data_IF_903729900071
#
_entry.id   IF_903729900071
#
_cell.length_a   1.000
_cell.length_b   1.000
_cell.length_c   1.000
_cell.angle_alpha   90.00
_cell.angle_beta   90.00
_cell.angle_gamma   90.00
#
_symmetry.space_group_name_H-M   'P 1'
#
loop_
_entity.id
_entity.type
_entity.pdbx_description
1 polymer ?
#
# COMPACT_ATOMS: atom_id res chain seq x y z
N UNK A 1 2.57 16.16 10.93
CA UNK A 1 3.40 15.10 11.94
C UNK A 1 5.32 14.83 11.78
N UNK A 2 6.08 15.08 12.27
CA UNK A 2 7.53 14.59 11.65
C UNK A 2 7.90 13.49 11.54
N UNK A 3 8.34 13.25 10.70
CA UNK A 3 8.40 11.55 10.37
C UNK A 3 9.48 10.96 11.24
N UNK A 4 10.53 11.77 11.91
CA UNK A 4 10.75 11.42 13.37
C UNK A 4 9.87 11.17 14.44
N UNK A 5 9.08 11.32 14.47
CA UNK A 5 8.04 11.01 15.63
C UNK A 5 7.67 9.35 15.27
N UNK A 6 7.61 8.87 14.22
CA UNK A 6 7.52 7.28 13.64
C UNK A 6 9.02 6.67 13.85
N UNK A 7 10.15 7.65 14.36
CA UNK A 7 11.25 5.90 14.10
C UNK A 7 10.95 5.32 15.10
N UNK A 8 10.17 5.37 15.99
CA UNK A 8 10.37 4.62 17.13
C UNK A 8 8.85 3.33 16.91
N UNK A 9 8.55 3.76 15.70
CA UNK A 9 7.44 3.16 15.10
C UNK A 9 5.45 4.43 15.27
N UNK A 10 4.67 3.39 15.22
CA UNK A 10 3.46 4.28 15.35
C UNK A 10 3.20 5.08 16.68
N UNK A 11 3.07 6.26 16.46
CA UNK A 11 2.78 6.81 17.94
C UNK A 11 1.26 6.77 18.67
N UNK A 12 0.76 5.03 18.76
CA UNK A 12 -0.33 5.02 19.10
C UNK A 12 -0.94 5.45 20.08
N UNK A 13 -0.06 5.78 21.13
CA UNK A 13 -0.82 6.74 22.65
C UNK A 13 -0.99 8.32 22.15
N UNK A 14 -0.52 8.57 21.60
CA UNK A 14 -0.52 10.09 20.54
C UNK A 14 -2.07 10.17 20.09
N UNK A 15 -1.93 9.20 19.11
CA UNK A 15 -3.55 9.06 18.41
C UNK A 15 -4.34 8.77 19.55
N UNK A 16 -4.52 7.68 20.66
CA UNK A 16 -5.33 7.51 21.45
C UNK A 16 -5.86 9.04 22.34
N UNK A 17 -5.20 9.45 22.44
CA UNK A 17 -4.81 10.62 23.30
C UNK A 17 -5.90 11.54 22.46
N UNK A 18 -5.75 11.97 21.17
CA UNK A 18 -6.36 12.90 20.26
C UNK A 18 -7.88 11.93 19.78
N UNK A 19 -8.08 10.83 19.87
CA UNK A 19 -9.52 10.37 20.04
C UNK A 19 -10.44 10.65 20.97
N UNK A 20 -9.97 10.90 22.40
CA UNK A 20 -10.64 10.69 22.91
C UNK A 20 -11.05 12.45 23.56
N UNK A 21 -10.31 13.21 22.96
CA UNK A 21 -10.50 14.93 22.76
C UNK A 21 -11.58 14.81 21.71
N UNK A 22 -12.87 15.99 22.31
CA UNK A 22 -13.87 16.52 21.71
C UNK A 22 -12.91 17.06 20.32
N UNK A 23 -13.81 17.04 19.45
CA UNK A 23 -13.51 18.32 18.05
C UNK A 23 -12.41 17.60 17.37
N UNK A 24 -11.57 18.61 16.48
CA UNK A 24 -10.87 18.28 15.51
C UNK A 24 -9.52 18.48 16.27
N UNK A 25 -8.26 18.21 16.22
CA UNK A 25 -6.82 19.03 15.99
C UNK A 25 -6.49 19.38 15.33
N UNK A 26 -5.43 20.47 14.94
CA UNK A 26 -4.86 20.82 13.79
C UNK A 26 -3.44 20.96 13.91
N UNK A 27 -2.92 21.09 13.21
CA UNK A 27 -1.19 21.02 13.35
C UNK A 27 -1.22 21.64 11.56
N UNK A 28 0.48 21.87 10.98
CA UNK A 28 1.16 22.05 9.93
C UNK A 28 1.93 20.82 9.44
N UNK A 29 1.70 21.17 7.78
CA UNK A 29 2.86 20.34 7.39
C UNK A 29 4.24 20.74 7.64
N UNK A 30 5.68 20.17 6.54
CA UNK A 30 6.78 20.77 6.51
C UNK A 30 6.39 22.45 5.99
N UNK A 31 5.96 22.76 5.51
CA UNK A 31 5.65 24.03 4.30
C UNK A 31 4.78 25.34 5.37
N UNK A 32 4.37 24.53 6.55
CA UNK A 32 4.11 25.33 7.31
C UNK A 32 2.25 25.55 7.09
N UNK A 33 1.86 25.07 6.18
CA UNK A 33 0.08 24.72 5.88
C UNK A 33 -0.85 23.87 6.69
N UNK A 34 -1.78 24.55 7.02
CA UNK A 34 -2.61 24.34 8.33
C UNK A 34 -3.26 22.93 7.60
N UNK A 35 -3.92 22.10 8.72
CA UNK A 35 -4.87 20.65 8.41
C UNK A 35 -4.83 20.21 9.71
N UNK A 36 -6.05 19.31 9.40
CA UNK A 36 -7.42 18.98 10.02
C UNK A 36 -6.84 17.68 10.77
N UNK A 37 -6.93 16.80 12.18
CA UNK A 37 -6.42 15.44 11.64
C UNK A 37 -7.87 15.31 12.37
N UNK A 38 -8.32 13.65 10.87
CA UNK A 38 -9.37 12.75 11.51
C UNK A 38 -8.59 11.53 11.96
N UNK A 39 -8.84 10.99 12.96
CA UNK A 39 -8.38 10.24 13.96
C UNK A 39 -9.62 9.29 14.04
N UNK A 40 -10.73 9.21 14.28
CA UNK A 40 -11.62 7.99 14.24
C UNK A 40 -12.25 7.53 13.81
N UNK A 41 -12.55 6.61 13.13
CA UNK A 41 -12.71 5.67 12.22
C UNK A 41 -14.02 6.08 11.65
N UNK A 42 -15.44 6.51 12.44
CA UNK A 42 -16.47 6.88 11.75
C UNK A 42 -16.08 8.25 10.92
N UNK A 43 -15.04 9.19 11.47
CA UNK A 43 -14.66 10.64 10.73
C UNK A 43 -14.02 10.27 9.43
N UNK A 44 -13.35 9.39 9.69
CA UNK A 44 -11.78 8.96 8.25
C UNK A 44 -13.02 7.91 7.14
N UNK A 45 -14.28 6.96 7.55
CA UNK A 45 -14.81 6.29 6.84
C UNK A 45 -15.84 7.62 6.41
N UNK A 46 -16.60 8.33 6.76
CA UNK A 46 -16.91 9.86 6.34
C UNK A 46 -16.52 10.70 5.44
N UNK A 47 -15.17 10.86 5.51
CA UNK A 47 -14.55 11.57 4.71
C UNK A 47 -14.31 10.86 3.17
N UNK A 48 -13.61 9.50 3.31
CA UNK A 48 -13.40 8.85 2.33
C UNK A 48 -14.96 8.65 1.72
N UNK A 49 -15.97 8.70 1.97
CA UNK A 49 -16.94 8.23 1.55
C UNK A 49 -17.53 9.86 0.82
N UNK A 50 -17.60 10.77 1.59
CA UNK A 50 -18.05 12.19 0.72
C UNK A 50 -16.74 12.80 0.11
N UNK A 51 -16.92 12.11 -1.06
CA UNK A 51 -15.86 12.62 -2.38
C UNK A 51 -15.99 14.26 -2.97
N UNK A 52 -17.54 14.23 -2.62
CA UNK A 52 -17.53 15.55 -3.01
C UNK A 52 -17.35 16.64 -2.42
N UNK A 53 -17.24 16.48 -1.36
CA UNK A 53 -17.16 17.53 -0.26
C UNK A 53 -15.26 17.35 0.19
N UNK A 54 -15.12 15.78 0.56
CA UNK A 54 -13.40 15.91 0.98
C UNK A 54 -12.48 15.43 -0.56
N UNK A 55 -12.23 15.90 -1.31
CA UNK A 55 -11.19 15.90 -2.96
C UNK A 55 -10.17 15.10 -2.50
N UNK A 56 -10.06 14.51 -3.51
CA UNK A 56 -8.41 14.20 -3.56
C UNK A 56 -7.32 14.87 -3.89
N UNK A 57 -7.83 16.10 -5.36
CA UNK A 57 -7.13 16.54 -5.89
C UNK A 57 -6.74 18.01 -4.15
N UNK A 58 -6.12 18.86 -4.80
CA UNK A 58 -4.28 18.58 -5.55
C UNK A 58 -3.52 17.13 -5.54
N UNK A 59 -3.76 17.01 -4.10
CA UNK A 59 -2.92 16.31 -3.26
C UNK A 59 -3.31 15.27 -2.48
N UNK A 60 -3.55 13.82 -2.31
CA UNK A 60 -3.51 12.70 -1.32
C UNK A 60 -2.10 12.83 -0.12
N UNK A 61 -1.06 13.47 -0.61
CA UNK A 61 -0.40 13.25 0.42
C UNK A 61 -0.17 14.14 0.88
N UNK A 62 0.62 14.73 2.03
CA UNK A 62 1.28 15.80 2.76
C UNK A 62 2.50 16.30 2.74
N UNK A 63 3.58 15.56 2.21
CA UNK A 63 4.89 16.13 1.55
C UNK A 63 4.25 16.05 0.03
N UNK A 64 3.40 15.81 -1.09
CA UNK A 64 3.59 16.10 -2.90
C UNK A 64 2.34 16.78 -2.59
N UNK A 65 2.50 17.95 -3.24
CA UNK A 65 1.42 18.81 -4.76
C UNK A 65 1.62 18.16 -5.31
N UNK A 66 0.33 18.27 -6.24
CA UNK A 66 0.25 18.22 -8.07
C UNK A 66 0.80 18.91 -8.80
N UNK A 67 0.62 20.26 -8.05
CA UNK A 67 1.26 21.54 -8.95
C UNK A 67 3.14 21.28 -8.85
N UNK A 68 3.86 20.32 -7.97
CA UNK A 68 5.45 20.33 -8.11
C UNK A 68 5.12 19.39 -8.51
N UNK A 69 4.42 18.15 -8.91
CA UNK A 69 4.97 17.05 -10.20
C UNK A 69 4.27 16.76 -11.36
N UNK A 70 3.28 17.93 -11.90
CA UNK A 70 2.21 17.82 -12.95
C UNK A 70 1.79 16.91 -13.20
N UNK A 71 1.88 15.64 -12.60
CA UNK A 71 1.12 14.49 -13.09
C UNK A 71 0.09 13.77 -12.33
N UNK A 72 -1.16 13.82 -13.71
CA UNK A 72 -2.48 13.37 -13.18
C UNK A 72 -2.54 11.80 -12.77
N UNK A 73 -1.37 11.71 -11.79
CA UNK A 73 -1.64 10.14 -11.05
C UNK A 73 -3.33 10.10 -10.74
N UNK A 74 -3.43 8.66 -10.65
CA UNK A 74 -4.93 8.72 -10.25
C UNK A 74 -5.23 8.53 -8.92
N UNK A 75 -4.62 8.26 -7.88
CA UNK A 75 -4.76 8.71 -6.43
C UNK A 75 -5.26 10.75 -5.99
N UNK A 76 -4.69 11.48 -7.01
CA UNK A 76 -4.91 12.94 -6.94
C UNK A 76 -5.89 13.53 -8.01
N UNK A 77 -6.51 12.64 -8.67
CA UNK A 77 -7.97 12.94 -9.64
C UNK A 77 -9.06 12.98 -9.06
N UNK A 78 -10.18 13.83 -8.98
CA UNK A 78 -11.07 13.45 -8.34
C UNK A 78 -12.47 13.16 -9.82
N UNK A 79 -14.00 12.97 -9.64
CA UNK A 79 -14.47 13.02 -11.00
C UNK A 79 -14.74 14.04 -11.92
N UNK A 80 -14.69 13.71 -13.33
CA UNK A 80 -15.09 12.87 -13.95
C UNK A 80 -13.52 11.96 -13.91
N UNK A 81 -12.46 12.82 -14.35
CA UNK A 81 -11.59 11.78 -14.62
C UNK A 81 -10.68 10.92 -14.10
N UNK A 82 -11.00 10.83 -12.45
CA UNK A 82 -10.57 9.48 -11.90
C UNK A 82 -11.81 8.64 -12.01
N UNK A 83 -13.07 8.91 -12.43
CA UNK A 83 -13.91 7.84 -12.68
C UNK A 83 -13.91 7.18 -14.21
N UNK A 84 -13.73 7.57 -14.54
CA UNK A 84 -12.96 7.10 -16.16
C UNK A 84 -11.75 6.37 -15.93
N UNK A 85 -10.59 6.89 -15.17
CA UNK A 85 -9.82 5.77 -15.22
C UNK A 85 -9.51 4.57 -14.54
N UNK A 86 -10.50 4.76 -13.68
CA UNK A 86 -10.71 3.61 -12.61
C UNK A 86 -11.37 2.39 -13.17
N UNK A 87 -12.60 3.07 -13.72
CA UNK A 87 -13.36 2.13 -14.44
C UNK A 87 -12.55 0.81 -14.99
N UNK A 88 -11.64 1.74 -16.16
CA UNK A 88 -11.28 1.10 -17.30
C UNK A 88 -9.80 -0.26 -16.12
N UNK A 89 -9.00 0.55 -15.24
CA UNK A 89 -8.19 0.05 -14.93
C UNK A 89 -8.79 -1.28 -13.96
N UNK A 90 -10.11 -1.14 -13.67
CA UNK A 90 -10.48 -2.16 -12.83
C UNK A 90 -10.52 -3.50 -13.54
N UNK A 91 -11.12 -3.16 -14.91
CA UNK A 91 -11.07 -4.68 -15.75
C UNK A 91 -9.92 -5.20 -15.51
N UNK A 92 -8.52 -4.92 -15.30
CA UNK A 92 -7.12 -5.63 -14.90
C UNK A 92 -7.50 -6.46 -13.54
N UNK A 93 -8.15 -6.12 -12.77
CA UNK A 93 -8.38 -6.66 -11.45
C UNK A 93 -9.37 -7.52 -10.84
N UNK A 94 -10.27 -7.95 -12.14
CA UNK A 94 -11.44 -8.65 -12.15
C UNK A 94 -11.13 -10.07 -10.86
N UNK A 95 -11.92 -10.72 -10.26
CA UNK A 95 -11.71 -12.16 -9.23
C UNK A 95 -11.25 -12.75 -10.13
N UNK A 96 -11.55 -13.00 -11.14
CA UNK A 96 -11.30 -13.93 -12.40
C UNK A 96 -9.96 -13.82 -12.87
N UNK A 97 -9.17 -12.85 -13.05
CA UNK A 97 -7.95 -12.36 -13.33
C UNK A 97 -6.99 -12.50 -11.57
N UNK A 98 -7.43 -12.07 -10.72
CA UNK A 98 -6.56 -12.42 -9.45
C UNK A 98 -6.86 -14.20 -9.49
N UNK A 99 -7.47 -14.76 -9.79
CA UNK A 99 -7.53 -15.96 -9.04
C UNK A 99 -6.77 -16.77 -10.19
N UNK A 100 -6.29 -15.98 -11.58
CA UNK A 100 -5.64 -16.67 -12.78
C UNK A 100 -3.47 -16.40 -11.72
N UNK A 101 -3.87 -15.69 -10.98
CA UNK A 101 -2.38 -15.46 -10.62
C UNK A 101 -2.44 -16.43 -9.07
N UNK A 102 -3.29 -17.57 -8.76
CA UNK A 102 -2.53 -18.25 -7.42
C UNK A 102 -1.46 -19.09 -8.16
N UNK A 103 -1.55 -19.43 -8.96
CA UNK A 103 -0.05 -20.04 -9.22
C UNK A 103 0.80 -19.69 -9.70
N UNK A 104 0.73 -18.68 -10.78
CA UNK A 104 2.04 -17.68 -10.82
C UNK A 104 2.84 -17.44 -9.35
N UNK A 105 2.12 -16.50 -9.00
CA UNK A 105 2.05 -15.91 -7.62
C UNK A 105 2.72 -17.06 -6.47
N UNK A 106 2.26 -18.22 -5.87
CA UNK A 106 2.13 -19.39 -5.39
C UNK A 106 4.33 -20.04 -5.54
N UNK A 107 4.28 -20.00 -6.87
CA UNK A 107 5.87 -20.35 -7.56
C UNK A 107 6.67 -19.14 -7.35
N UNK A 108 6.51 -18.05 -7.05
CA UNK A 108 7.41 -17.12 -6.89
C UNK A 108 7.71 -17.11 -5.61
N UNK A 109 6.44 -17.44 -4.56
CA UNK A 109 6.83 -16.95 -3.02
C UNK A 109 7.59 -18.26 -2.66
N UNK A 110 7.56 -19.79 -3.45
CA UNK A 110 7.86 -20.89 -3.17
C UNK A 110 9.44 -20.69 -3.77
N UNK A 111 9.74 -20.18 -4.24
CA UNK A 111 11.61 -19.59 -5.15
C UNK A 111 12.03 -18.34 -4.19
N UNK A 112 11.20 -17.71 -3.84
CA UNK A 112 11.88 -16.44 -2.92
C UNK A 112 11.97 -17.25 -1.66
N UNK A 113 10.87 -17.81 -0.97
CA UNK A 113 11.83 -18.75 0.05
C UNK A 113 12.33 -19.96 0.26
N UNK A 114 12.74 -20.36 -0.89
CA UNK A 114 14.04 -21.43 -1.09
C UNK A 114 15.42 -20.61 -1.48
N UNK A 115 15.05 -20.07 -2.07
CA UNK A 115 16.57 -18.80 -2.27
C UNK A 115 16.86 -18.33 -1.08
N UNK A 116 16.24 -18.09 0.03
CA UNK A 116 16.76 -16.98 1.26
C UNK A 116 16.93 -18.54 1.79
N UNK A 117 16.79 -19.96 1.67
CA UNK A 117 17.12 -20.73 2.61
C UNK A 117 18.44 -21.55 2.62
N UNK A 118 18.54 -21.38 1.07
CA UNK A 118 19.95 -21.85 0.31
C UNK A 118 20.82 -20.46 0.53
N UNK A 119 20.71 -19.71 0.95
CA UNK A 119 21.60 -18.52 1.05
C UNK A 119 21.71 -18.62 2.41
N UNK A 120 21.05 -18.78 3.69
CA UNK A 120 21.46 -19.43 4.74
C UNK A 120 20.98 -18.06 5.64
N UNK A 121 21.96 -16.85 5.36
CA UNK A 121 21.67 -15.41 5.75
C UNK A 121 20.84 -14.65 5.01
N UNK A 122 20.01 -13.92 5.16
CA UNK A 122 19.14 -13.13 4.49
C UNK A 122 18.51 -11.61 5.07
N UNK A 123 17.89 -10.50 4.24
CA UNK A 123 17.17 -9.64 4.50
C UNK A 123 15.41 -10.20 4.54
N UNK A 124 14.93 -10.26 5.66
CA UNK A 124 13.24 -10.44 5.21
C UNK A 124 12.70 -9.31 4.65
N UNK A 125 13.38 -8.09 4.85
CA UNK A 125 12.36 -6.86 4.02
C UNK A 125 13.07 -6.70 2.69
N UNK A 126 14.12 -6.45 2.39
CA UNK A 126 14.66 -6.44 0.72
C UNK A 126 14.30 -7.69 0.28
N UNK A 127 14.73 -8.81 0.82
CA UNK A 127 14.85 -10.65 -0.07
C UNK A 127 13.65 -11.24 -0.30
N UNK A 128 12.78 -10.81 0.85
CA UNK A 128 11.32 -11.23 0.83
C UNK A 128 10.22 -10.36 0.40
N UNK A 129 10.14 -9.73 1.43
CA UNK A 129 9.11 -8.35 1.76
C UNK A 129 9.06 -7.42 0.18
N UNK A 130 10.20 -7.07 -0.44
CA UNK A 130 10.56 -6.19 -1.32
C UNK A 130 10.22 -7.21 -2.79
N UNK A 131 10.79 -8.18 -2.15
CA UNK A 131 11.15 -8.86 -3.76
C UNK A 131 9.22 -9.52 -4.16
N UNK A 132 8.56 -9.96 -3.55
CA UNK A 132 7.93 -10.73 -4.06
C UNK A 132 6.80 -9.81 -4.48
N UNK A 133 5.91 -8.44 -4.19
CA UNK A 133 5.16 -7.60 -4.36
C UNK A 133 5.85 -6.91 -6.05
N UNK A 134 6.97 -6.95 -6.21
CA UNK A 134 8.25 -6.23 -7.48
C UNK A 134 8.03 -7.62 -8.68
N UNK A 135 7.62 -8.79 -8.26
CA UNK A 135 8.02 -10.09 -9.19
C UNK A 135 6.68 -9.99 -9.23
N UNK A 136 5.38 -9.93 -8.50
CA UNK A 136 4.09 -10.55 -9.23
C UNK A 136 3.47 -8.97 -9.46
N UNK A 137 4.16 -7.95 -9.52
CA UNK A 137 3.15 -6.42 -10.47
C UNK A 137 4.11 -6.92 -11.63
N UNK A 138 5.11 -7.14 -12.27
CA UNK A 138 5.88 -7.44 -13.06
C UNK A 138 4.94 -8.89 -14.04
N UNK A 139 4.53 -9.45 -13.18
CA UNK A 139 3.84 -11.01 -13.85
C UNK A 139 2.38 -10.49 -14.27
N UNK A 140 1.51 -9.76 -13.11
CA UNK A 140 0.48 -9.22 -13.38
C UNK A 140 0.56 -8.05 -14.74
N UNK A 141 1.56 -7.49 -15.07
CA UNK A 141 1.56 -6.12 -16.07
C UNK A 141 1.87 -6.91 -17.44
N UNK A 142 2.53 -8.45 -17.54
CA UNK A 142 3.30 -8.37 -18.29
C UNK A 142 4.62 -8.87 -18.87
N UNK A 143 5.71 -8.14 -18.07
CA UNK A 143 6.93 -8.20 -18.14
C UNK A 143 7.38 -9.09 -18.28
N UNK A 144 8.29 -9.51 -19.29
CA UNK A 144 8.84 -10.67 -20.21
C UNK A 144 9.94 -11.15 -19.21
N UNK A 145 9.84 -12.52 -18.63
CA UNK A 145 11.26 -12.70 -17.26
C UNK A 145 12.32 -12.17 -17.34
N UNK A 146 12.66 -12.21 -18.93
CA UNK A 146 14.16 -11.50 -18.89
C UNK A 146 14.42 -9.93 -18.81
N UNK A 147 13.77 -9.09 -18.62
CA UNK A 147 13.44 -8.13 -18.24
C UNK A 147 13.04 -7.37 -17.17
N UNK A 148 12.42 -8.31 -16.28
CA UNK A 148 12.09 -8.45 -14.93
C UNK A 148 13.20 -7.52 -14.06
N UNK A 149 14.37 -8.31 -14.09
CA UNK A 149 15.54 -7.64 -13.25
C UNK A 149 15.76 -5.86 -13.04
N UNK A 150 15.46 -5.75 -14.52
CA UNK A 150 15.52 -4.20 -14.91
C UNK A 150 14.44 -3.53 -14.18
N UNK A 151 13.46 -3.85 -14.29
CA UNK A 151 12.01 -3.27 -14.08
C UNK A 151 11.83 -3.14 -12.63
N UNK A 152 12.17 -4.03 -11.61
CA UNK A 152 12.29 -4.27 -10.75
C UNK A 152 13.64 -3.18 -9.73
N UNK A 153 14.74 -3.47 -10.27
CA UNK A 153 15.78 -2.34 -10.16
C UNK A 153 15.20 -0.85 -9.88
N UNK A 154 14.54 -0.52 -11.65
CA UNK A 154 14.22 0.96 -11.74
C UNK A 154 12.83 1.32 -10.55
N UNK A 155 12.00 0.12 -10.17
CA UNK A 155 11.05 0.69 -9.42
C UNK A 155 11.70 0.38 -7.64
N UNK A 156 12.57 -0.49 -7.30
CA UNK A 156 13.19 0.03 -6.30
C UNK A 156 14.08 1.77 -6.07
N UNK A 157 14.71 2.06 -7.44
CA UNK A 157 14.56 3.70 -6.87
C UNK A 157 13.51 4.56 -6.80
N UNK A 158 12.37 4.28 -6.69
CA UNK A 158 11.30 4.90 -6.85
C UNK A 158 10.15 5.09 -5.46
N UNK A 159 10.46 3.71 -5.01
CA UNK A 159 10.29 3.77 -3.68
C UNK A 159 10.99 3.93 -2.58
N UNK A 160 10.46 4.42 -1.26
CA UNK A 160 11.28 4.69 0.04
C UNK A 160 11.86 6.27 0.07
N UNK A 161 11.51 7.15 -1.05
CA UNK A 161 12.26 8.61 -1.39
C UNK A 161 11.97 9.66 0.33
N UNK A 162 11.18 9.30 0.93
CA UNK A 162 10.54 9.63 2.35
C UNK A 162 12.03 9.77 2.89
N UNK A 163 12.30 8.33 3.51
CA UNK A 163 13.27 8.02 4.64
C UNK A 163 14.40 8.70 4.15
N UNK A 164 15.29 9.83 5.01
CA UNK A 164 16.63 10.38 4.71
C UNK A 164 17.87 8.98 4.78
N UNK A 165 17.14 8.19 5.45
CA UNK A 165 18.46 6.75 5.99
C UNK A 165 18.12 5.66 4.50
N UNK A 166 17.28 6.24 3.62
CA UNK A 166 17.34 5.42 2.36
C UNK A 166 18.47 5.46 1.24
N UNK A 167 19.82 4.42 1.27
CA UNK A 167 20.87 5.31 0.50
C UNK A 167 20.64 4.34 -1.22
N UNK A 168 19.63 3.44 -1.25
CA UNK A 168 19.39 2.88 -2.25
C UNK A 168 18.99 3.90 -3.39
N UNK A 169 18.61 5.10 -3.18
CA UNK A 169 18.31 5.81 -4.35
C UNK A 169 18.78 7.20 -3.87
N UNK A 170 18.54 8.23 -5.07
CA UNK A 170 18.71 9.94 -4.41
C UNK A 170 17.67 10.31 -4.97
N UNK A 171 17.03 11.81 -5.25
CA UNK A 171 16.07 12.37 -6.13
C UNK A 171 16.51 11.99 -7.45
N UNK A 172 17.68 12.60 -8.01
CA UNK A 172 18.25 12.27 -9.55
C UNK A 172 17.74 10.93 -10.17
N UNK A 173 18.09 9.79 -9.16
CA UNK A 173 17.58 8.66 -9.47
C UNK A 173 16.50 8.07 -9.57
N UNK A 174 15.80 8.66 -8.48
CA UNK A 174 14.48 8.29 -8.58
C UNK A 174 13.50 8.56 -9.75
N UNK A 175 13.88 10.52 -10.22
CA UNK A 175 13.15 10.85 -11.67
C UNK A 175 13.77 10.17 -12.87
N UNK A 176 15.33 9.85 -12.99
CA UNK A 176 15.81 8.89 -14.37
C UNK A 176 14.89 7.86 -14.00
N UNK A 177 14.91 6.77 -13.19
CA UNK A 177 14.27 5.54 -13.14
C UNK A 177 12.71 5.55 -13.57
N UNK A 178 11.71 6.53 -12.87
CA UNK A 178 10.55 6.77 -13.28
C UNK A 178 10.23 7.11 -14.56
N UNK A 179 11.40 7.83 -15.10
CA UNK A 179 11.86 8.30 -16.99
C UNK A 179 11.50 6.77 -17.87
N UNK A 180 12.56 6.11 -16.86
CA UNK A 180 12.88 4.67 -17.71
C UNK A 180 11.60 3.97 -17.36
N UNK A 181 11.21 3.83 -16.18
CA UNK A 181 9.82 3.02 -16.25
C UNK A 181 8.52 3.51 -17.11
N UNK A 182 8.63 4.76 -17.40
CA UNK A 182 7.48 5.54 -18.04
C UNK A 182 7.80 4.78 -20.05
N UNK A 183 9.10 5.05 -20.55
CA UNK A 183 9.35 4.74 -21.22
C UNK A 183 9.30 2.94 -21.94
N UNK A 184 9.90 2.18 -20.70
CA UNK A 184 9.98 1.09 -20.92
C UNK A 184 8.13 0.38 -21.00
N UNK A 185 7.19 1.17 -20.52
CA UNK A 185 5.89 0.49 -20.32
C UNK A 185 5.68 1.17 -21.95
N UNK A 186 6.01 2.39 -21.81
CA UNK A 186 5.06 2.64 -23.55
C UNK A 186 5.68 1.73 -24.57
N UNK A 187 7.11 1.20 -24.57
CA UNK A 187 7.52 0.01 -25.71
C UNK A 187 6.32 -1.02 -25.34
N UNK A 188 6.62 -1.57 -24.16
CA UNK A 188 5.82 -2.82 -24.04
C UNK A 188 4.24 -3.01 -24.61
N UNK A 189 3.70 -1.87 -24.31
CA UNK A 189 2.57 -1.33 -24.78
C UNK A 189 2.07 -1.05 -26.43
N UNK A 190 3.24 -1.23 -27.02
CA UNK A 190 3.44 -0.94 -28.18
C UNK A 190 3.75 -2.42 -28.72
N UNK A 191 4.10 -3.60 -28.11
CA UNK A 191 4.67 -4.58 -28.06
C UNK A 191 3.17 -5.47 -27.99
N UNK A 192 2.45 -4.94 -26.95
CA UNK A 192 1.52 -5.46 -26.68
C UNK A 192 -0.03 -5.46 -28.19
N UNK A 193 0.30 -4.65 -28.64
CA UNK A 193 -0.73 -3.48 -29.27
C UNK A 193 -0.31 -4.25 -30.94
N UNK A 194 0.70 -5.08 -31.08
CA UNK A 194 0.94 -5.83 -32.05
C UNK A 194 0.77 -7.32 -32.24
N UNK A 195 1.02 -7.75 -30.83
CA UNK A 195 0.86 -9.41 -29.92
C UNK A 195 0.38 -9.05 -28.89
N UNK A 196 -1.01 -9.20 -28.67
CA UNK A 196 -2.08 -8.97 -27.32
C UNK A 196 -1.17 -11.05 -26.53
N UNK A 197 -1.35 -10.65 -25.29
CA UNK A 197 -1.10 -11.76 -24.37
C UNK A 197 -2.10 -11.77 -22.96
N UNK A 198 -1.72 -12.60 -22.35
CA UNK A 198 -3.13 -12.69 -20.84
C UNK A 198 -2.32 -11.77 -19.79
N UNK A 199 -2.64 -10.23 -20.33
CA UNK A 199 -1.64 -9.58 -19.31
C UNK A 199 -2.20 -8.42 -18.97
N UNK A 200 -2.02 -7.76 -18.00
CA UNK A 200 -3.12 -6.40 -17.92
C UNK A 200 -2.53 -5.56 -19.41
N UNK A 201 -1.60 -4.97 -19.52
CA UNK A 201 -1.48 -4.37 -20.43
C UNK A 201 -2.60 -4.41 -22.06
N UNK A 202 -2.91 -6.08 -22.13
CA UNK A 202 -3.22 -6.30 -23.35
C UNK A 202 -5.44 -5.90 -23.10
N UNK A 203 -5.42 -6.27 -21.53
CA UNK A 203 -6.88 -6.22 -20.93
C UNK A 203 -6.96 -4.24 -21.16
N UNK A 204 -6.03 -3.67 -20.56
CA UNK A 204 -6.10 -2.01 -21.30
C UNK A 204 -6.22 -1.57 -21.93
N UNK A 205 -5.23 -2.24 -23.26
CA UNK A 205 -5.51 -1.73 -24.52
C UNK A 205 -7.16 -2.04 -25.02
N UNK A 206 -7.31 -2.97 -24.83
CA UNK A 206 -8.85 -3.79 -25.25
C UNK A 206 -9.85 -2.74 -24.12
N UNK A 207 -9.72 -2.57 -23.42
CA UNK A 207 -11.09 -1.59 -23.01
C UNK A 207 -11.38 -0.70 -23.70
N UNK A 208 -10.73 -0.51 -24.42
CA UNK A 208 -11.04 1.18 -24.79
C UNK A 208 -12.31 1.40 -26.71
N UNK A 209 -12.84 -0.40 -26.05
CA UNK A 209 -13.27 -0.05 -27.23
C UNK A 209 -14.99 0.43 -27.06
N UNK A 210 -15.63 0.55 -25.09
CA UNK A 210 -16.93 0.66 -25.51
C UNK A 210 -17.26 2.62 -24.76
N UNK A 211 -18.31 2.99 -24.87
CA UNK A 211 -18.91 3.83 -24.60
C UNK A 211 -18.16 4.83 -23.86
N UNK A 212 -17.38 4.63 -22.47
CA UNK A 212 -16.76 5.28 -21.84
C UNK A 212 -15.27 5.62 -21.66
N UNK A 213 -15.00 5.73 -23.29
CA UNK A 213 -13.53 5.88 -23.29
C UNK A 213 -12.70 5.46 -23.94
N UNK A 214 -11.64 5.26 -24.44
CA UNK A 214 -10.29 4.89 -24.12
C UNK A 214 -9.19 5.53 -23.45
N UNK A 215 -8.28 4.31 -23.16
CA UNK A 215 -7.09 5.01 -22.29
C UNK A 215 -5.82 5.55 -23.17
N UNK A 216 -5.19 6.55 -23.33
CA UNK A 216 -3.96 6.92 -24.06
C UNK A 216 -2.93 5.91 -23.31
N UNK A 217 -1.85 5.42 -24.32
CA UNK A 217 -0.90 4.99 -23.72
C UNK A 217 0.03 5.24 -22.81
N UNK A 218 0.41 6.51 -22.46
CA UNK A 218 1.08 7.24 -21.75
C UNK A 218 0.35 7.02 -19.98
N UNK A 219 -1.25 7.11 -20.36
CA UNK A 219 -2.10 7.06 -19.06
C UNK A 219 -2.04 5.15 -18.45
N UNK A 220 -2.09 4.64 -19.52
CA UNK A 220 -1.32 3.44 -19.01
C UNK A 220 -0.26 2.81 -18.39
N UNK A 221 1.04 3.28 -19.40
CA UNK A 221 2.14 3.68 -18.67
C UNK A 221 2.31 4.22 -17.68
N UNK A 222 1.76 5.48 -17.05
CA UNK A 222 2.05 6.00 -15.90
C UNK A 222 0.80 5.52 -14.77
N UNK A 223 0.14 4.59 -15.25
CA UNK A 223 -0.83 4.05 -13.81
C UNK A 223 -0.09 2.59 -13.59
N UNK A 224 0.87 2.22 -14.75
CA UNK A 224 1.79 1.17 -14.43
C UNK A 224 2.94 1.40 -13.62
N UNK A 225 3.10 2.24 -14.36
CA UNK A 225 4.21 3.31 -12.80
C UNK A 225 4.32 3.12 -11.99
N UNK A 226 2.58 3.90 -11.36
CA UNK A 226 2.38 4.13 -10.08
C UNK A 226 2.24 2.88 -9.69
N UNK A 227 1.34 1.40 -10.34
CA UNK A 227 1.26 0.51 -9.68
C UNK A 227 2.22 -0.30 -8.86
N UNK A 228 3.27 0.06 -10.14
CA UNK A 228 4.74 -1.02 -9.35
C UNK A 228 4.83 0.04 -7.68
N UNK A 229 5.17 1.54 -7.78
CA UNK A 229 5.70 2.02 -6.93
C UNK A 229 4.44 1.73 -5.64
N UNK A 230 3.22 2.01 -6.16
CA UNK A 230 2.22 1.84 -4.31
C UNK A 230 1.55 0.52 -4.18
N UNK A 231 2.05 -0.79 -5.42
CA UNK A 231 1.46 -1.99 -5.05
C UNK A 231 2.85 -2.68 -4.33
N UNK A 232 4.07 -2.51 -4.39
CA UNK A 232 5.29 -3.14 -4.27
C UNK A 232 5.31 -2.18 -2.72
N UNK A 233 5.53 -1.13 -2.16
CA UNK A 233 5.45 -0.48 -0.89
C UNK A 233 4.57 -1.19 0.29
N UNK A 234 3.04 -0.94 -0.18
CA UNK A 234 2.19 -1.27 0.61
C UNK A 234 1.85 -2.89 1.08
N UNK A 235 2.61 -3.32 0.10
CA UNK A 235 2.74 -4.88 0.55
C UNK A 235 4.16 -5.10 1.68
N UNK A 236 5.58 -5.04 1.08
CA UNK A 236 6.23 -5.39 1.68
C UNK A 236 6.28 -4.53 3.37
N UNK A 237 5.47 -3.26 3.47
CA UNK A 237 4.92 -3.01 4.84
C UNK A 237 4.49 -4.17 5.67
N UNK A 238 3.26 -4.40 4.97
CA UNK A 238 2.15 -5.66 5.33
C UNK A 238 3.24 -6.97 5.83
N UNK A 239 4.26 -7.78 5.17
CA UNK A 239 5.13 -8.69 5.27
C UNK A 239 5.92 -8.37 6.42
N UNK A 240 6.76 -7.59 6.30
CA UNK A 240 7.39 -7.06 7.17
C UNK A 240 6.88 -6.94 8.73
N UNK A 241 5.86 -6.25 9.00
CA UNK A 241 5.09 -5.76 9.67
C UNK A 241 4.51 -7.11 10.54
N UNK A 242 3.81 -7.78 9.79
CA UNK A 242 2.87 -8.67 9.64
C UNK A 242 3.80 -10.18 10.49
N UNK A 243 4.98 -10.51 9.83
CA UNK A 243 6.08 -11.43 10.11
C UNK A 243 6.43 -11.05 11.85
N UNK A 244 6.84 -9.44 11.84
CA UNK A 244 7.03 -9.61 13.02
C UNK A 244 5.93 -9.42 14.21
N UNK A 245 4.84 -8.96 13.93
CA UNK A 245 3.72 -9.06 14.80
C UNK A 245 3.45 -10.53 14.94
N UNK A 246 3.74 -12.17 14.31
CA UNK A 246 3.45 -13.18 14.11
C UNK A 246 4.51 -13.65 15.57
N UNK A 247 5.86 -12.83 15.39
CA UNK A 247 7.13 -13.56 16.37
C UNK A 247 6.54 -12.95 17.58
N UNK A 248 5.87 -11.56 17.99
CA UNK A 248 5.99 -11.32 18.71
C UNK A 248 4.76 -11.40 19.75
N UNK A 249 4.15 -12.40 19.12
CA UNK A 249 2.65 -13.12 18.92
C UNK A 249 2.46 -14.67 19.31
N UNK A 250 3.41 -15.49 19.61
CA UNK A 250 3.65 -16.91 19.28
C UNK A 250 2.69 -17.79 19.49
N UNK A 251 1.39 -17.29 20.60
CA UNK A 251 0.00 -18.15 20.44
C UNK A 251 -0.73 -17.91 19.49
N UNK A 252 -0.27 -16.56 18.39
CA UNK A 252 -1.58 -16.55 17.47
C UNK A 252 -0.89 -17.54 16.59
N UNK A 253 0.74 -17.28 16.30
CA UNK A 253 1.41 -18.11 15.30
C UNK A 253 0.67 -19.67 15.90
N UNK A 254 0.68 -20.30 16.66
CA UNK A 254 0.56 -21.43 17.21
C UNK A 254 -0.96 -21.65 16.80
N UNK A 255 -1.63 -21.11 16.83
CA UNK A 255 -3.23 -21.31 16.35
C UNK A 255 -3.32 -20.71 14.68
N UNK A 256 -2.49 -20.25 14.20
CA UNK A 256 -2.96 -20.19 12.50
C UNK A 256 -2.16 -21.96 12.21
N UNK A 257 -1.19 -22.11 12.86
CA UNK A 257 -0.60 -23.69 12.49
C UNK A 257 -1.49 -24.49 13.01
N UNK A 258 -2.24 -24.72 13.82
CA UNK A 258 -2.82 -25.40 14.10
C UNK A 258 -4.40 -25.34 13.36
N UNK A 259 -4.50 -24.27 12.93
CA UNK A 259 -5.64 -23.80 12.01
C UNK A 259 -5.75 -23.12 10.93
N UNK A 260 -4.92 -23.89 9.54
CA UNK A 260 -5.52 -23.06 8.40
C UNK A 260 -6.51 -22.18 7.88
N UNK A 261 -7.41 -22.66 7.98
CA UNK A 261 -8.73 -21.84 7.26
C UNK A 261 -8.99 -20.60 8.59
N UNK A 262 -7.66 -20.02 9.71
CA UNK A 262 -7.47 -18.80 10.06
C UNK A 262 -6.83 -17.94 9.03
N UNK A 263 -6.08 -18.59 7.84
CA UNK A 263 -4.99 -17.51 7.53
C UNK A 263 -6.10 -16.64 6.44
N UNK A 264 -7.29 -16.59 6.09
CA UNK A 264 -8.10 -14.92 5.55
C UNK A 264 -8.06 -13.59 6.59
N UNK A 265 -8.87 -14.95 7.41
CA UNK A 265 -8.96 -13.56 8.67
C UNK A 265 -7.65 -13.12 9.90
N UNK A 266 -6.39 -13.89 9.48
CA UNK A 266 -5.23 -13.06 9.75
C UNK A 266 -4.54 -12.18 8.77
N UNK A 267 -4.36 -12.48 7.47
CA UNK A 267 -4.59 -11.53 6.42
C UNK A 267 -4.85 -10.18 6.88
N UNK A 268 -5.72 -10.29 6.84
CA UNK A 268 -7.05 -8.84 7.19
C UNK A 268 -6.44 -8.34 8.66
N UNK A 269 -6.11 -9.26 9.60
CA UNK A 269 -5.62 -8.34 11.01
C UNK A 269 -4.19 -8.35 10.61
N UNK A 270 -3.72 -8.53 9.76
CA UNK A 270 -2.37 -8.31 9.88
C UNK A 270 -2.20 -6.73 8.67
N UNK A 271 -2.95 -6.66 8.41
CA UNK A 271 -2.83 -5.56 7.36
C UNK A 271 -3.77 -4.65 8.75
N UNK A 272 -4.83 -4.73 9.12
CA UNK A 272 -5.18 -3.86 10.22
C UNK A 272 -3.97 -3.46 11.19
N UNK A 273 -3.63 -4.26 11.61
CA UNK A 273 -2.45 -4.14 12.79
C UNK A 273 -1.06 -3.36 12.14
N UNK A 274 -0.66 -3.03 10.99
CA UNK A 274 0.21 -2.92 10.25
C UNK A 274 0.06 -1.26 10.25
N UNK A 275 -1.65 -1.27 9.37
CA UNK A 275 -1.61 -0.31 8.22
C UNK A 275 -0.57 0.24 7.45
N UNK A 276 -0.51 -0.25 6.49
CA UNK A 276 0.86 -0.18 6.02
C UNK A 276 0.75 1.61 5.26
N UNK A 277 -0.27 1.97 4.53
CA UNK A 277 -0.27 3.73 4.45
C UNK A 277 -0.90 4.14 5.84
N UNK A 278 0.06 5.36 6.60
CA UNK A 278 -0.64 5.65 7.73
C UNK A 278 -1.67 6.43 7.68
N UNK A 279 -1.69 6.98 6.29
CA UNK A 279 -2.85 8.86 6.30
C UNK A 279 -2.98 8.48 4.98
N UNK A 280 -3.71 10.10 4.38
CA UNK A 280 -4.01 9.97 3.25
C UNK A 280 -4.62 12.05 3.52
N UNK A 281 -4.13 12.39 2.66
CA UNK A 281 -5.20 13.94 2.73
C UNK A 281 -6.13 14.45 1.81
N UNK A 282 -7.16 15.03 2.40
CA UNK A 282 -8.09 15.69 1.70
C UNK A 282 -8.06 16.45 1.45
N UNK A 283 -9.01 17.80 0.20
CA UNK A 283 -9.21 19.25 0.37
C UNK A 283 -10.36 19.42 0.24
N UNK A 284 -10.94 19.95 1.18
CA UNK A 284 -12.33 20.33 2.01
C UNK A 284 -12.65 21.47 0.51
N UNK A 285 -14.17 21.01 -0.18
CA UNK A 285 -14.13 21.78 -1.25
C UNK A 285 -15.53 22.64 -0.91
N UNK A 286 -16.05 22.47 0.30
CA UNK A 286 -16.97 23.05 0.45
C UNK A 286 -16.96 22.91 1.77
N UNK A 287 -17.65 24.31 2.87
CA UNK A 287 -17.95 24.10 3.88
C UNK A 287 -18.71 23.26 4.82
N UNK A 288 -18.10 22.47 5.79
CA UNK A 288 -19.11 21.22 6.16
C UNK A 288 -18.57 21.20 7.56
N UNK A 289 -19.00 20.34 8.41
CA UNK A 289 -19.00 20.02 10.12
C UNK A 289 -18.94 18.63 10.25
N UNK A 290 -17.62 18.26 10.75
CA UNK A 290 -16.78 16.76 11.08
C UNK A 290 -16.47 16.87 12.58
N UNK A 291 -17.09 15.99 13.78
CA UNK A 291 -16.44 15.84 14.80
C UNK A 291 -17.24 17.18 15.29
N UNK A 292 -18.64 18.27 15.24
CA UNK A 292 -18.74 19.40 16.37
C UNK A 292 -17.73 20.72 15.85
N UNK A 293 -16.45 20.13 14.56
CA UNK A 293 -15.55 20.87 14.11
C UNK A 293 -16.05 21.87 12.82
N UNK A 294 -16.39 23.11 12.78
CA UNK A 294 -16.17 23.63 11.60
C UNK A 294 -15.31 23.50 10.03
N UNK A 295 -15.56 23.19 9.14
CA UNK A 295 -13.89 23.30 8.67
C UNK A 295 -14.22 23.92 7.10
N UNK A 296 -13.83 24.55 6.92
CA UNK A 296 -14.01 25.63 5.76
C UNK A 296 -13.66 25.20 4.45
N UNK A 297 -14.44 25.54 3.04
CA UNK A 297 -13.40 25.04 1.87
C UNK A 297 -12.26 25.80 1.68
N UNK A 298 -11.16 25.22 1.13
CA UNK A 298 -9.79 25.10 1.30
C UNK A 298 -9.12 25.03 2.25
N UNK A 299 -9.49 24.21 3.54
CA UNK A 299 -8.59 23.62 4.46
C UNK A 299 -8.45 22.07 3.86
N UNK A 300 -7.58 21.68 4.60
CA UNK A 300 -7.36 20.10 4.48
C UNK A 300 -7.63 19.42 5.56
N UNK A 301 -7.74 18.60 5.17
CA UNK A 301 -7.97 17.22 6.52
C UNK A 301 -7.13 16.05 6.10
N UNK A 302 -6.69 15.15 7.69
CA UNK A 302 -5.68 14.19 7.24
C UNK A 302 -6.40 12.99 7.66
N UNK A 303 -6.48 11.88 7.00
CA UNK A 303 -7.67 10.82 7.52
C UNK A 303 -6.40 9.69 7.88
N UNK A 304 -6.51 9.57 9.54
CA UNK A 304 -5.13 8.90 9.79
C UNK A 304 -5.67 7.05 9.99
N UNK A 305 -5.52 6.68 9.35
CA UNK A 305 -5.92 4.82 9.14
C UNK A 305 -5.63 4.56 10.24
N UNK A 306 -3.97 4.75 10.10
CA UNK A 306 -3.54 3.75 11.50
C UNK A 306 -3.97 4.31 13.15
N UNK A 307 -4.54 5.28 13.11
CA UNK A 307 -5.59 5.81 14.31
C UNK A 307 -6.46 5.35 14.13
N UNK A 308 -7.51 5.08 12.88
CA UNK A 308 -8.73 4.47 12.67
C UNK A 308 -8.90 2.87 13.11
N UNK A 309 -7.61 2.13 12.55
CA UNK A 309 -7.77 1.32 12.31
C UNK A 309 -7.51 0.41 13.89
N UNK A 310 -7.30 1.50 14.71
CA UNK A 310 -6.91 1.12 16.34
C UNK A 310 -8.31 2.07 17.37
N UNK A 311 -9.36 2.40 16.51
CA UNK A 311 -9.97 3.36 17.06
C UNK A 311 -11.38 2.15 18.31
N UNK A 312 -11.29 2.61 19.46
CA UNK A 312 -11.88 1.42 20.52
C UNK A 312 -13.31 1.70 20.15
N UNK A 313 -14.07 2.35 19.44
CA UNK A 313 -15.55 2.68 18.99
C UNK A 313 -15.52 1.43 17.91
N UNK A 314 -15.52 1.30 17.15
CA UNK A 314 -14.91 0.66 16.07
C UNK A 314 -14.91 -0.82 16.39
N UNK A 315 -13.39 -1.38 16.63
CA UNK A 315 -12.83 -2.49 17.41
C UNK A 315 -12.86 -2.89 19.00
N UNK A 316 -13.10 -3.94 19.04
CA UNK A 316 -13.26 -4.59 20.83
C UNK A 316 -11.65 -4.87 20.73
N UNK A 317 -11.11 -4.55 21.82
CA UNK A 317 -9.51 -4.31 22.00
C UNK A 317 -9.05 -4.29 21.04
N UNK A 318 -9.11 -2.98 20.71
CA UNK A 318 -7.87 -2.87 19.19
C UNK A 318 -6.58 -2.92 19.55
N UNK A 319 -5.82 -2.75 20.38
CA UNK A 319 -4.38 -3.31 20.67
C UNK A 319 -4.00 -4.41 21.22
N UNK A 320 -5.14 -5.55 20.54
CA UNK A 320 -4.91 -6.81 20.71
C UNK A 320 -4.42 -7.49 18.81
N UNK A 321 -3.55 -7.85 18.66
CA UNK A 321 -3.32 -8.45 17.55
C UNK A 321 -4.54 -10.28 17.67
N UNK A 322 -4.79 -9.85 16.78
CA UNK A 322 -5.88 -11.42 16.78
C UNK A 322 -6.07 -11.89 16.08
N UNK A 323 -5.41 -13.01 15.03
CA UNK A 323 -5.64 -13.53 13.97
C UNK A 323 -6.53 -14.59 13.28
N UNK A 324 -7.87 -14.57 14.25
CA UNK A 324 -9.11 -14.68 14.23
C UNK A 324 -9.90 -13.90 14.63
N UNK A 325 -9.91 -12.74 14.30
CA UNK A 325 -10.42 -11.07 14.76
C UNK A 325 -11.66 -11.13 13.91
N UNK A 326 -13.21 -11.02 14.26
CA UNK A 326 -14.49 -10.69 13.50
C UNK A 326 -15.23 -10.41 14.74
N UNK A 327 -15.98 -8.94 13.95
CA UNK A 327 -15.23 -8.13 12.61
C UNK A 327 -14.17 -7.89 12.78
N UNK A 328 -13.57 -7.66 11.54
CA UNK A 328 -12.53 -6.56 11.11
C UNK A 328 -12.58 -5.53 10.28
N UNK A 329 -13.63 -4.09 10.85
CA UNK A 329 -13.56 -3.37 9.70
C UNK A 329 -12.84 -2.49 9.59
N UNK A 330 -11.71 -2.78 9.26
CA UNK A 330 -10.13 -2.12 8.71
C UNK A 330 -10.54 -1.59 8.17
N UNK A 331 -9.72 -0.57 8.09
CA UNK A 331 -10.20 0.80 6.40
C UNK A 331 -8.31 1.08 6.17
N UNK A 332 -7.76 0.18 6.04
CA UNK A 332 -6.41 -0.11 5.35
C UNK A 332 -5.97 0.00 4.15
N UNK A 333 -7.59 -0.49 3.56
CA UNK A 333 -7.92 -0.19 1.92
C UNK A 333 -8.52 1.19 1.40
N UNK A 334 -8.58 2.16 2.26
CA UNK A 334 -9.52 2.97 2.12
C UNK A 334 -11.29 2.99 3.05
N UNK A 335 -11.88 3.98 3.53
CA UNK A 335 -12.81 4.01 4.48
C UNK A 335 -14.13 3.89 3.29
N UNK A 336 -13.55 3.52 2.33
CA UNK A 336 -15.26 3.40 1.23
C UNK A 336 -15.04 4.58 -0.04
N UNK A 337 -15.70 4.44 -0.42
CA UNK A 337 -16.15 5.68 -1.39
C UNK A 337 -15.37 4.96 -2.69
N UNK A 338 -15.05 5.82 -3.99
CA UNK A 338 -14.35 6.03 -5.11
C UNK A 338 -13.09 5.22 -5.25
N UNK A 339 -12.43 5.90 -4.15
CA UNK A 339 -10.50 5.75 -3.94
C UNK A 339 -10.17 4.32 -2.91
N UNK A 340 -11.03 3.38 -3.01
CA UNK A 340 -10.91 2.25 -2.10
C UNK A 340 -9.80 1.76 -2.92
N UNK A 341 -8.77 0.84 -2.42
CA UNK A 341 -7.39 0.33 -2.83
C UNK A 341 -8.21 -0.14 -4.22
N UNK A 342 -7.60 -0.34 -5.28
CA UNK A 342 -7.61 -1.04 -6.33
C UNK A 342 -6.99 -2.32 -6.66
N UNK A 343 -5.91 -2.58 -5.72
CA UNK A 343 -4.72 -3.36 -5.36
C UNK A 343 -5.49 -4.57 -4.67
N UNK A 344 -6.89 -4.53 -3.90
CA UNK A 344 -6.91 -5.06 -2.44
C UNK A 344 -7.07 -6.40 -2.87
N UNK A 345 -7.45 -6.80 -3.87
CA UNK A 345 -7.41 -8.17 -3.83
C UNK A 345 -6.24 -9.10 -4.58
N UNK A 346 -5.18 -7.98 -4.66
CA UNK A 346 -4.17 -8.87 -5.36
C UNK A 346 -2.89 -8.50 -4.12
N UNK A 347 -2.84 -7.84 -3.38
CA UNK A 347 -2.58 -7.68 -1.87
C UNK A 347 -2.88 -8.96 -0.87
N UNK A 348 -4.26 -8.83 -0.69
CA UNK A 348 -4.56 -9.91 -0.28
C UNK A 348 -4.28 -11.47 -0.71
N UNK A 349 -4.35 -11.33 -2.07
CA UNK A 349 -3.80 -13.21 -2.60
C UNK A 349 -2.07 -13.09 -1.98
N UNK A 350 -1.64 -11.95 -2.31
CA UNK A 350 -0.03 -12.53 -2.24
C UNK A 350 0.21 -12.91 -0.29
N UNK A 351 -0.22 -12.18 0.36
CA UNK A 351 -0.02 -12.17 2.09
C UNK A 351 -0.82 -13.87 2.22
N UNK A 352 -1.69 -13.99 1.66
CA UNK A 352 -2.57 -15.29 1.94
C UNK A 352 -1.41 -16.48 1.20
N UNK A 353 -0.70 -16.28 0.45
CA UNK A 353 0.35 -17.49 -0.26
C UNK A 353 1.31 -17.16 0.30
N UNK A 354 1.57 -15.77 0.90
CA UNK A 354 3.52 -16.11 1.47
C UNK A 354 2.80 -16.98 2.81
N UNK A 355 1.77 -16.15 3.46
CA UNK A 355 1.47 -16.35 4.74
C UNK A 355 1.18 -18.41 5.05
N UNK A 356 0.52 -18.72 3.90
CA UNK A 356 0.38 -19.89 3.61
C UNK A 356 2.03 -20.89 3.47
N UNK A 357 3.11 -20.51 2.99
CA UNK A 357 3.55 -21.12 2.87
C UNK A 357 5.28 -20.83 3.85
N UNK A 358 5.11 -19.53 4.54
CA UNK A 358 6.15 -19.02 5.42
C UNK A 358 5.81 -19.61 7.10
N UNK A 359 4.12 -20.09 6.91
CA UNK A 359 3.72 -20.87 8.36
C UNK A 359 4.15 -21.84 9.27
N UNK A 360 4.95 -22.52 8.33
CA UNK A 360 5.66 -23.74 9.46
C UNK A 360 6.88 -23.16 9.11
N UNK A 361 7.54 -22.41 8.80
CA UNK A 361 9.18 -21.83 8.16
C UNK A 361 9.21 -21.04 9.59
N UNK A 362 8.17 -20.38 9.75
CA UNK A 362 8.78 -19.09 11.18
C UNK A 362 8.56 -19.45 12.29
N UNK A 363 8.73 -20.88 12.71
CA UNK A 363 9.08 -20.81 14.31
C UNK A 363 10.31 -21.52 14.14
N UNK A 364 11.45 -21.37 12.83
CA UNK A 364 12.75 -21.61 13.02
C UNK A 364 13.22 -20.35 12.16
N UNK A 365 12.30 -19.59 11.87
CA UNK A 365 13.32 -17.91 11.59
C UNK A 365 13.20 -17.60 12.87
N UNK A 366 14.82 -17.36 12.70
CA UNK A 366 15.35 -15.94 13.69
C UNK A 366 15.70 -14.56 13.20
N UNK A 367 15.61 -14.01 14.08
CA UNK A 367 16.09 -12.64 13.38
C UNK A 367 17.60 -12.55 14.13
N UNK A 368 18.68 -12.03 13.14
CA UNK A 368 19.80 -12.29 13.31
C UNK A 368 20.48 -10.67 14.15
N UNK A 369 19.58 -9.40 14.05
CA UNK A 369 19.81 -8.31 14.29
C UNK A 369 18.53 -7.81 15.08
N UNK A 370 18.52 -6.44 15.33
CA UNK A 370 17.26 -5.55 15.54
C UNK A 370 16.85 -5.12 14.50
N UNK A 371 15.40 -5.22 13.88
CA UNK A 371 15.26 -4.66 13.10
C UNK A 371 14.97 -3.33 13.21
N UNK A 372 15.34 -2.19 12.08
CA UNK A 372 15.58 -1.20 11.08
C UNK A 372 14.53 -0.86 10.62
N UNK A 373 13.26 0.15 11.60
CA UNK A 373 12.55 0.89 10.97
C UNK A 373 12.99 1.83 9.68
N UNK A 374 12.00 2.29 8.95
CA UNK A 374 12.16 3.92 8.08
C UNK A 374 11.78 5.17 8.60
N UNK A 375 12.50 5.69 8.43
CA UNK A 375 12.19 7.03 9.14
C UNK A 375 10.69 8.07 7.83
N UNK A 376 9.57 7.51 8.39
CA UNK A 376 8.58 8.03 7.19
C UNK A 376 7.77 8.21 8.25
N UNK A 377 6.44 9.38 8.33
CA UNK A 377 5.46 9.31 8.55
C UNK A 377 4.22 8.51 7.57
N UNK A 378 4.35 8.27 6.88
CA UNK A 378 3.86 7.69 5.29
C UNK A 378 3.41 6.37 5.58
N UNK A 379 4.12 5.35 5.11
CA UNK A 379 4.81 4.34 5.22
C UNK A 379 5.33 3.48 6.63
N UNK A 380 4.00 2.55 6.65
CA UNK A 380 4.81 1.69 8.61
C UNK A 380 5.47 0.60 8.18
N UNK A 381 6.92 1.07 7.78
CA UNK A 381 7.92 0.11 7.10
C UNK A 381 9.16 -0.42 8.08
N UNK A 382 9.76 -1.57 7.85
CA UNK A 382 11.47 -1.99 8.27
C UNK A 382 12.25 -1.85 6.95
N UNK A 383 13.59 -1.43 6.96
CA UNK A 383 14.16 -0.59 6.21
C UNK A 383 15.18 -2.14 6.15
N UNK A 384 15.96 -2.61 7.11
CA UNK A 384 16.13 -4.20 7.56
C UNK A 384 15.63 -4.94 8.77
N UNK A 385 16.05 -5.89 8.24
CA UNK A 385 15.41 -6.88 8.78
C UNK A 385 16.20 -8.17 8.70
N UNK A 386 17.88 -8.52 9.28
CA UNK A 386 18.30 -9.56 9.20
C UNK A 386 17.50 -10.88 9.73
N UNK A 387 17.78 -11.78 9.26
CA UNK A 387 17.21 -13.08 9.64
C UNK A 387 17.88 -14.42 8.90
N UNK A 388 17.56 -15.52 9.45
CA UNK A 388 18.47 -16.77 8.93
C UNK A 388 16.42 -17.82 9.56
N UNK A 389 16.83 -18.83 8.59
CA UNK A 389 15.95 -20.70 8.98
C UNK A 389 17.15 -21.30 9.59
N UNK A 390 17.16 -21.71 10.71
CA UNK A 390 17.36 -22.68 11.70
C UNK A 390 16.78 -23.83 11.66
#
# INVERSE_FOLDING_TARGET
MDARAFAGGVPHDYFRHLRSRPGLARAHDAEGYPFWYLVRHADVVRASRDHETFRSGPSTMTSVRQDSTGLPLISFLDAPEHTRLRKLAFKGFTPARLAALDKPVAAIVDRILDDCAAAGEFDLAEDIAMQLPLEVLAELIGVPPAERAQVVEWTRHTVNLGDPDYHHSTPEKAVAAFGNLMAYFEELLGRRRAAPADDLFSVLLAAGNDTTGRLEPQEIALFATTLMGAGSETTYCSVTGGVLALLDHPGQLAALRADRTLIPLAVEEIIRWVTPATHFARQVARDTEIAGQHVRAGERVVLWYTSANRDESAFDRPERFDVGRQPNPHISFGGGGPHVCIGRGLATLELRLLLAALIDRLPRLELTGAPVRSITNFMNSFRHMPARFT
#
